data_IF_754235009196
#
_entry.id   IF_754235009196
#
_cell.length_a   1.000
_cell.length_b   1.000
_cell.length_c   1.000
_cell.angle_alpha   90.00
_cell.angle_beta   90.00
_cell.angle_gamma   90.00
#
_symmetry.space_group_name_H-M   'P 1'
#
loop_
_entity.id
_entity.type
_entity.pdbx_description
1 polymer ?
#
# COMPACT_ATOMS: atom_id res chain seq x y z
N UNK A 1 -11.86 6.67 -11.97
CA UNK A 1 -12.21 5.14 -11.13
C UNK A 1 -13.25 5.63 -9.89
N UNK A 2 -14.43 4.70 -9.99
CA UNK A 2 -15.62 4.21 -8.74
C UNK A 2 -15.15 4.66 -7.42
N UNK A 3 -15.28 4.87 -6.49
CA UNK A 3 -15.46 4.95 -4.99
C UNK A 3 -15.64 3.26 -4.55
N UNK A 4 -16.46 3.22 -4.95
CA UNK A 4 -17.23 1.81 -3.72
C UNK A 4 -17.00 0.71 -5.22
N UNK A 5 -17.17 -0.28 -4.98
CA UNK A 5 -16.78 -1.67 -5.55
C UNK A 5 -17.76 -3.00 -4.76
N UNK A 6 -18.31 -3.49 -5.66
CA UNK A 6 -18.86 -4.99 -5.16
C UNK A 6 -19.58 -5.70 -5.91
N UNK A 7 -18.97 -7.33 -6.09
CA UNK A 7 -19.23 -8.59 -6.96
C UNK A 7 -19.79 -9.41 -5.79
N UNK A 8 -20.38 -10.16 -6.46
CA UNK A 8 -21.21 -11.23 -6.03
C UNK A 8 -21.24 -12.29 -6.77
N UNK A 9 -21.27 -13.51 -6.02
CA UNK A 9 -20.75 -14.84 -6.67
C UNK A 9 -21.46 -15.91 -5.99
N UNK A 10 -23.31 -16.23 -6.45
CA UNK A 10 -24.24 -16.65 -6.09
C UNK A 10 -23.47 -18.78 -6.90
N UNK A 11 -24.56 -19.13 -5.89
CA UNK A 11 -24.23 -20.84 -6.05
C UNK A 11 -25.90 -21.24 -5.23
N UNK A 12 -26.00 -22.58 -5.84
CA UNK A 12 -27.17 -23.33 -5.50
C UNK A 12 -27.48 -22.60 -3.95
N UNK A 13 -27.03 -23.17 -2.69
CA UNK A 13 -27.25 -22.76 -1.36
C UNK A 13 -26.39 -21.86 -0.55
N UNK A 14 -25.51 -21.37 -1.35
CA UNK A 14 -24.68 -20.41 -0.75
C UNK A 14 -24.24 -18.98 -1.56
N UNK A 15 -24.13 -17.65 -1.17
CA UNK A 15 -24.15 -16.58 -1.84
C UNK A 15 -23.02 -15.81 -1.12
N UNK A 16 -21.92 -15.05 -1.81
CA UNK A 16 -21.12 -14.79 -1.10
C UNK A 16 -20.45 -13.08 -2.18
N UNK A 17 -20.76 -12.51 -1.29
CA UNK A 17 -20.01 -11.16 -1.72
C UNK A 17 -19.04 -10.51 -1.14
N UNK A 18 -18.11 -9.69 -1.75
CA UNK A 18 -16.99 -8.83 -1.77
C UNK A 18 -17.62 -7.62 -2.05
N UNK A 19 -16.91 -6.71 -1.38
CA UNK A 19 -17.16 -5.57 -1.01
C UNK A 19 -17.17 -4.30 -0.55
N UNK A 20 -15.92 -3.21 -1.23
CA UNK A 20 -15.74 -2.41 -0.70
C UNK A 20 -16.30 -1.12 -0.83
N UNK A 21 -16.48 -0.65 0.54
CA UNK A 21 -17.02 0.32 0.82
C UNK A 21 -16.48 2.01 0.73
N UNK A 22 -15.25 1.97 0.40
CA UNK A 22 -14.42 3.26 -0.10
C UNK A 22 -12.91 2.61 -0.40
N UNK A 23 -12.19 3.76 -1.44
CA UNK A 23 -11.12 3.66 -1.62
C UNK A 23 -9.89 3.54 -0.59
N UNK A 24 -10.55 4.70 -0.03
CA UNK A 24 -9.36 5.36 1.85
C UNK A 24 -9.83 4.50 2.56
N UNK A 25 -10.54 3.15 2.55
CA UNK A 25 -10.38 2.29 3.65
C UNK A 25 -9.26 1.44 3.50
N UNK A 26 -8.68 0.96 4.49
CA UNK A 26 -7.46 -0.07 3.80
C UNK A 26 -8.35 -1.60 4.26
N UNK A 27 -9.33 -1.71 4.02
CA UNK A 27 -9.91 -3.19 4.50
C UNK A 27 -11.19 -3.13 2.94
N UNK A 28 -11.64 -4.72 3.23
CA UNK A 28 -13.24 -4.86 2.55
C UNK A 28 -14.07 -5.40 2.69
N UNK A 29 -15.14 -5.69 2.82
CA UNK A 29 -16.03 -6.54 3.62
C UNK A 29 -16.16 -7.97 2.84
N UNK A 30 -16.26 -9.10 3.17
CA UNK A 30 -16.81 -10.43 2.60
C UNK A 30 -18.16 -10.85 3.73
N UNK A 31 -19.26 -11.19 2.73
CA UNK A 31 -20.60 -11.22 2.89
C UNK A 31 -20.94 -12.21 2.77
N UNK A 32 -21.65 -13.35 3.32
CA UNK A 32 -21.86 -14.52 2.96
C UNK A 32 -23.47 -14.82 3.76
N UNK A 33 -23.57 -15.48 2.54
CA UNK A 33 -25.31 -15.44 3.09
C UNK A 33 -25.78 -17.19 2.66
N UNK A 34 -26.58 -17.89 3.08
CA UNK A 34 -27.46 -19.38 2.67
C UNK A 34 -28.34 -19.30 2.04
N UNK A 35 -29.29 -20.19 1.37
CA UNK A 35 -30.53 -20.51 1.33
C UNK A 35 -30.91 -21.30 2.84
N UNK A 36 -31.95 -20.75 3.21
CA UNK A 36 -32.65 -21.47 3.87
C UNK A 36 -33.79 -22.76 3.83
N UNK A 37 -34.34 -23.33 4.65
CA UNK A 37 -34.78 -24.60 4.08
C UNK A 37 -36.17 -24.05 3.06
N UNK A 38 -37.31 -23.10 3.49
CA UNK A 38 -37.78 -22.10 2.68
C UNK A 38 -37.59 -21.89 1.15
N UNK A 39 -36.14 -22.24 0.78
CA UNK A 39 -35.60 -21.74 -0.34
C UNK A 39 -35.50 -20.55 -0.70
N UNK A 40 -36.13 -19.48 0.84
CA UNK A 40 -35.39 -17.93 0.83
C UNK A 40 -33.86 -18.01 0.80
N UNK A 41 -33.43 -16.52 0.69
CA UNK A 41 -32.28 -16.47 1.10
C UNK A 41 -32.06 -15.63 2.22
N UNK A 42 -31.50 -15.95 2.94
CA UNK A 42 -30.71 -15.38 4.24
C UNK A 42 -31.06 -13.98 3.92
N UNK A 43 -31.20 -12.54 4.80
CA UNK A 43 -31.29 -11.26 4.72
C UNK A 43 -30.30 -10.59 5.87
N UNK A 44 -29.21 -9.69 5.59
CA UNK A 44 -29.07 -9.13 6.48
C UNK A 44 -29.44 -8.08 7.98
N UNK A 45 -30.74 -7.52 6.80
CA UNK A 45 -31.73 -6.86 7.26
C UNK A 45 -32.63 -7.20 8.51
N UNK A 46 -32.45 -9.13 8.42
CA UNK A 46 -32.71 -9.73 9.57
C UNK A 46 -31.97 -9.93 10.75
N UNK A 47 -30.94 -9.89 11.07
CA UNK A 47 -29.23 -10.11 11.35
C UNK A 47 -28.65 -11.53 11.28
N UNK A 48 -29.28 -11.83 9.78
CA UNK A 48 -28.71 -13.70 9.20
C UNK A 48 -27.65 -12.98 8.19
N UNK A 49 -27.24 -13.62 7.49
CA UNK A 49 -25.89 -13.78 7.22
C UNK A 49 -24.59 -13.73 8.02
N UNK A 50 -23.29 -13.74 7.49
CA UNK A 50 -22.18 -13.43 7.84
C UNK A 50 -21.51 -12.30 7.20
N UNK A 51 -20.95 -11.10 7.83
CA UNK A 51 -20.20 -10.66 7.46
C UNK A 51 -18.64 -10.59 8.01
N UNK A 52 -17.51 -10.65 7.38
CA UNK A 52 -16.19 -9.81 7.85
C UNK A 52 -15.46 -8.90 7.43
N UNK A 53 -15.20 -8.09 8.09
CA UNK A 53 -13.69 -7.42 7.86
C UNK A 53 -12.45 -7.87 7.32
N UNK A 54 -12.27 -8.02 5.98
CA UNK A 54 -10.53 -8.38 5.83
C UNK A 54 -9.62 -7.38 5.42
N UNK A 55 -8.76 -7.15 6.13
CA UNK A 55 -7.74 -6.20 6.32
C UNK A 55 -6.63 -6.15 5.16
N UNK A 56 -6.10 -4.76 4.64
CA UNK A 56 -4.87 -4.94 3.79
C UNK A 56 -4.25 -6.34 3.62
N UNK A 57 -3.49 -7.31 4.48
CA UNK A 57 -2.75 -8.23 4.78
C UNK A 57 -3.60 -9.14 4.30
N UNK A 58 -4.37 -9.64 5.40
CA UNK A 58 -5.44 -10.76 4.99
C UNK A 58 -5.67 -10.38 3.39
N UNK A 59 -6.10 -9.47 2.54
CA UNK A 59 -6.11 -9.53 1.36
C UNK A 59 -5.16 -9.83 0.42
N UNK A 60 -3.79 -9.43 0.97
CA UNK A 60 -2.32 -9.94 0.57
C UNK A 60 -2.77 -11.91 0.61
N UNK A 61 -2.54 -12.13 1.55
CA UNK A 61 -2.90 -13.92 1.97
C UNK A 61 -3.65 -14.33 1.37
N UNK A 62 -5.07 -13.94 1.14
CA UNK A 62 -6.30 -14.65 0.11
C UNK A 62 -5.43 -14.21 -1.37
N UNK A 63 -5.11 -13.52 -1.75
CA UNK A 63 -4.33 -13.43 -3.35
C UNK A 63 -3.18 -14.40 -3.65
N UNK A 64 -2.46 -14.60 -2.53
CA UNK A 64 -1.31 -15.80 -2.65
C UNK A 64 -1.88 -16.70 -2.93
N UNK A 65 -2.87 -17.16 -2.11
CA UNK A 65 -4.26 -18.66 -2.37
C UNK A 65 -4.64 -18.17 -4.05
N UNK A 66 -5.00 -17.73 -4.19
CA UNK A 66 -5.55 -17.53 -5.47
C UNK A 66 -4.50 -17.33 -6.94
N UNK A 67 -3.40 -17.24 -6.63
CA UNK A 67 -2.20 -17.57 -7.27
C UNK A 67 -1.34 -17.99 -7.80
N UNK A 68 -1.87 -19.45 -6.70
CA UNK A 68 -1.71 -20.88 -6.37
C UNK A 68 -0.17 -21.03 -5.75
N UNK A 69 0.40 -19.35 -5.09
CA UNK A 69 1.82 -19.26 -4.29
C UNK A 69 1.81 -20.08 -3.04
N UNK A 70 0.59 -20.52 -2.60
CA UNK A 70 0.28 -21.23 -1.29
C UNK A 70 -0.91 -21.73 -1.38
N UNK A 71 -0.94 -23.16 -1.20
CA UNK A 71 -2.41 -24.23 -0.98
C UNK A 71 -3.36 -23.87 -0.34
N UNK A 72 -2.94 -23.27 0.88
CA UNK A 72 -4.24 -22.86 1.89
C UNK A 72 -3.54 -21.82 2.57
N UNK A 73 -4.62 -20.90 3.41
CA UNK A 73 -4.23 -19.81 4.46
C UNK A 73 -5.23 -19.71 5.38
N UNK A 74 -5.54 -19.87 6.46
CA UNK A 74 -6.47 -19.86 7.58
C UNK A 74 -6.09 -18.61 8.40
N UNK A 75 -7.20 -18.38 9.04
CA UNK A 75 -7.38 -17.14 10.15
C UNK A 75 -8.56 -17.19 10.97
N UNK A 76 -8.36 -16.65 12.39
CA UNK A 76 -9.22 -16.36 12.74
C UNK A 76 -10.04 -14.70 13.39
N UNK A 77 -11.05 -14.29 12.84
CA UNK A 77 -10.98 -13.01 12.69
C UNK A 77 -12.43 -12.79 14.14
N UNK A 78 -11.54 -12.14 15.09
CA UNK A 78 -11.69 -11.53 16.38
C UNK A 78 -12.85 -10.13 16.05
N UNK A 79 -14.33 -10.26 16.81
CA UNK A 79 -15.02 -9.25 16.77
C UNK A 79 -15.45 -9.37 18.04
N UNK A 80 -15.26 -8.70 19.32
CA UNK A 80 -15.89 -8.35 20.40
C UNK A 80 -15.43 -9.53 21.21
N UNK A 81 -15.66 -10.69 21.58
CA UNK A 81 -15.76 -11.52 21.96
C UNK A 81 -15.88 -13.49 20.94
N UNK A 82 -16.73 -13.05 19.71
CA UNK A 82 -16.59 -14.36 18.68
C UNK A 82 -15.28 -13.88 17.80
N UNK A 83 -14.82 -15.22 17.98
CA UNK A 83 -14.07 -15.42 16.95
C UNK A 83 -14.98 -16.65 15.81
N UNK A 84 -14.43 -15.93 14.65
CA UNK A 84 -14.74 -16.38 13.20
C UNK A 84 -13.75 -17.16 12.24
N UNK A 85 -14.07 -18.49 12.61
CA UNK A 85 -12.73 -18.94 11.59
C UNK A 85 -12.88 -18.67 10.18
N UNK A 86 -11.92 -18.28 9.50
CA UNK A 86 -11.78 -18.15 8.43
C UNK A 86 -10.58 -19.18 7.40
N UNK A 87 -10.93 -19.68 6.47
CA UNK A 87 -10.22 -20.47 5.66
C UNK A 87 -10.42 -20.50 4.09
N UNK A 88 -9.36 -20.44 3.20
CA UNK A 88 -8.90 -20.76 1.54
C UNK A 88 -8.31 -21.60 1.16
N UNK A 89 -8.75 -22.23 0.51
CA UNK A 89 -7.97 -23.93 0.17
C UNK A 89 -8.43 -24.53 -1.11
N UNK A 90 -6.92 -25.07 -1.69
CA UNK A 90 -7.53 -25.73 -2.80
C UNK A 90 -7.79 -27.17 -2.65
N UNK A 91 -8.80 -27.51 -3.43
CA UNK A 91 -9.60 -29.14 -3.38
C UNK A 91 -7.85 -29.90 -3.69
N UNK A 92 -7.08 -30.56 -3.10
CA UNK A 92 -6.21 -31.18 -3.40
C UNK A 92 -6.29 -32.27 -4.33
N UNK A 93 -7.19 -32.14 -4.71
CA UNK A 93 -7.75 -33.49 -6.58
C UNK A 93 -8.06 -32.99 -7.34
N UNK A 94 -8.47 -31.75 -7.12
CA UNK A 94 -9.06 -30.49 -8.41
C UNK A 94 -8.40 -29.37 -8.25
N UNK A 95 -7.51 -29.01 -9.24
CA UNK A 95 -6.81 -27.45 -8.86
C UNK A 95 -7.62 -26.38 -9.73
N UNK A 96 -8.87 -26.79 -9.70
CA UNK A 96 -9.77 -25.59 -10.52
C UNK A 96 -10.80 -25.33 -9.39
N UNK A 97 -10.84 -26.31 -8.46
CA UNK A 97 -11.81 -25.68 -7.46
C UNK A 97 -10.85 -25.16 -5.96
N UNK A 98 -11.46 -23.95 -5.72
CA UNK A 98 -11.56 -23.02 -4.43
C UNK A 98 -12.45 -23.43 -3.18
N UNK A 99 -12.50 -23.93 -2.13
CA UNK A 99 -12.83 -23.79 -0.94
C UNK A 99 -12.80 -22.31 -0.13
N UNK A 100 -13.85 -21.70 -0.06
CA UNK A 100 -14.08 -20.36 1.51
C UNK A 100 -14.55 -20.30 2.38
N UNK A 101 -14.05 -21.48 3.48
CA UNK A 101 -15.34 -21.25 4.77
C UNK A 101 -14.85 -20.24 5.56
N UNK A 102 -16.03 -19.67 6.14
CA UNK A 102 -16.18 -18.23 6.99
C UNK A 102 -17.25 -18.87 7.87
N UNK A 103 -16.57 -19.17 9.18
CA UNK A 103 -17.66 -19.83 10.44
C UNK A 103 -18.37 -20.60 9.87
N UNK A 104 -19.79 -20.50 9.84
CA UNK A 104 -20.73 -22.05 9.35
C UNK A 104 -20.88 -21.80 7.89
N UNK A 105 -20.19 -20.55 7.24
CA UNK A 105 -20.40 -20.49 5.75
C UNK A 105 -19.57 -21.22 5.06
N UNK A 106 -19.97 -22.07 4.00
CA UNK A 106 -19.40 -22.58 2.53
C UNK A 106 -19.15 -22.51 1.35
N UNK A 107 -18.34 -21.80 0.29
CA UNK A 107 -18.54 -21.53 -0.87
C UNK A 107 -17.59 -22.52 -1.49
N UNK A 108 -17.69 -23.16 -2.57
CA UNK A 108 -17.02 -23.45 -3.39
C UNK A 108 -16.79 -22.66 -4.56
N UNK A 109 -15.81 -21.99 -5.30
CA UNK A 109 -15.71 -21.07 -6.79
C UNK A 109 -15.18 -22.52 -7.57
N UNK A 110 -15.74 -22.21 -8.74
CA UNK A 110 -14.72 -23.32 -9.95
C UNK A 110 -13.73 -21.88 -10.77
N UNK A 111 -12.84 -22.33 -11.80
CA UNK A 111 -12.22 -21.47 -12.43
C UNK A 111 -12.62 -19.71 -12.93
N UNK A 112 -13.73 -20.08 -13.30
CA UNK A 112 -14.22 -18.99 -13.97
C UNK A 112 -14.57 -17.80 -13.03
N UNK A 113 -15.06 -18.40 -11.82
CA UNK A 113 -15.50 -17.50 -10.58
C UNK A 113 -14.41 -16.72 -10.10
N UNK A 114 -13.01 -18.04 -9.95
CA UNK A 114 -11.61 -17.90 -9.24
C UNK A 114 -11.07 -17.04 -9.64
N UNK A 115 -11.03 -16.44 -11.32
CA UNK A 115 -10.57 -15.81 -11.89
C UNK A 115 -10.77 -14.15 -12.12
N UNK A 116 -12.54 -14.56 -11.50
CA UNK A 116 -13.04 -13.16 -11.37
C UNK A 116 -12.41 -12.31 -10.37
N UNK A 117 -12.24 -13.31 -9.58
CA UNK A 117 -11.95 -12.97 -7.54
C UNK A 117 -10.83 -12.96 -7.62
N UNK A 118 -9.74 -13.50 -8.39
CA UNK A 118 -8.09 -13.40 -8.64
C UNK A 118 -8.03 -11.62 -9.44
N UNK A 119 -8.52 -11.40 -10.29
CA UNK A 119 -8.58 -9.90 -10.92
C UNK A 119 -9.26 -9.02 -10.14
N UNK A 120 -10.47 -8.65 -9.20
CA UNK A 120 -11.18 -8.02 -8.22
C UNK A 120 -10.08 -7.80 -7.72
N UNK A 121 -10.25 -8.76 -6.58
CA UNK A 121 -9.15 -8.78 -5.35
C UNK A 121 -8.11 -7.98 -5.67
N UNK A 122 -7.25 -8.21 -6.86
CA UNK A 122 -5.40 -7.44 -7.51
C UNK A 122 -6.36 -5.99 -7.21
N UNK A 123 -7.01 -6.04 -8.18
CA UNK A 123 -7.82 -4.52 -8.26
C UNK A 123 -7.71 -3.88 -7.40
N UNK A 124 -8.29 -4.24 -6.10
CA UNK A 124 -8.51 -3.35 -4.68
C UNK A 124 -7.35 -3.04 -4.00
N UNK A 125 -6.64 -4.49 -3.91
CA UNK A 125 -5.45 -4.19 -3.21
C UNK A 125 -4.45 -2.93 -3.64
N UNK A 126 -4.34 -2.91 -5.10
CA UNK A 126 -3.71 -1.92 -5.79
C UNK A 126 -4.37 -0.37 -5.36
N UNK A 127 -5.94 -0.66 -5.49
CA UNK A 127 -6.34 0.56 -5.07
C UNK A 127 -6.03 1.09 -3.37
N UNK A 128 -6.04 0.00 -2.70
CA UNK A 128 -5.97 0.72 -1.46
C UNK A 128 -4.95 1.26 -0.50
N UNK A 129 -3.63 0.50 -1.29
CA UNK A 129 -2.08 0.48 -1.54
C UNK A 129 -2.38 1.65 -1.76
N UNK A 130 -2.86 2.25 -3.10
CA UNK A 130 -2.72 3.79 -3.58
C UNK A 130 -3.17 4.59 -2.62
N UNK A 131 -4.49 4.89 -2.17
CA UNK A 131 -5.53 5.78 -1.36
C UNK A 131 -5.35 5.79 0.11
N UNK A 132 -5.94 4.36 0.34
CA UNK A 132 -5.48 3.76 2.09
C UNK A 132 -4.36 4.24 2.39
N UNK A 133 -2.95 4.23 2.00
CA UNK A 133 -2.32 4.53 3.17
C UNK A 133 -1.41 5.93 2.54
N UNK A 134 -2.00 6.61 1.83
CA UNK A 134 -1.57 7.90 1.85
C UNK A 134 -1.62 8.70 3.27
N UNK A 135 -0.43 8.85 3.37
CA UNK A 135 -0.70 9.79 4.98
C UNK A 135 -1.70 11.18 4.25
N UNK A 136 -2.73 11.31 5.38
CA UNK A 136 -3.92 12.14 5.63
C UNK A 136 -3.03 13.51 5.92
N UNK A 137 -2.65 14.24 5.18
CA UNK A 137 -1.48 15.78 5.19
C UNK A 137 -2.23 16.67 5.44
N UNK A 138 -4.12 16.20 5.40
CA UNK A 138 -4.94 17.42 5.31
C UNK A 138 -6.12 17.05 6.11
N UNK A 139 -5.94 16.75 7.41
CA UNK A 139 -7.04 17.37 8.56
C UNK A 139 -6.80 18.69 8.64
N UNK A 140 -7.71 19.52 7.55
CA UNK A 140 -8.00 20.53 7.33
C UNK A 140 -7.97 20.60 9.23
N UNK A 141 -7.23 21.75 10.21
CA UNK A 141 -7.69 22.74 10.76
C UNK A 141 -8.33 23.50 10.63
N UNK A 142 -9.39 24.01 11.15
CA UNK A 142 -10.39 25.52 11.09
C UNK A 142 -9.65 25.79 12.28
N UNK A 143 -8.21 26.64 11.64
CA UNK A 143 -7.51 28.11 12.47
C UNK A 143 -8.44 29.27 12.25
N UNK A 144 -9.29 29.58 12.97
CA UNK A 144 -9.26 31.08 12.93
C UNK A 144 -8.10 32.05 13.57
N UNK A 145 -8.07 33.13 12.42
CA UNK A 145 -7.01 34.01 12.94
C UNK A 145 -7.17 34.64 13.69
N UNK A 146 -6.34 34.61 14.97
CA UNK A 146 -6.05 35.46 16.21
C UNK A 146 -5.40 35.02 17.26
N UNK A 147 -4.10 34.63 17.22
CA UNK A 147 -3.35 35.60 18.40
C UNK A 147 -1.93 35.37 18.20
N UNK A 148 -1.37 36.29 18.57
CA UNK A 148 0.62 36.60 18.17
C UNK A 148 0.74 36.07 19.41
N UNK A 149 1.78 35.64 20.02
CA UNK A 149 2.72 35.47 20.98
C UNK A 149 4.34 34.93 20.59
N UNK A 150 4.80 35.96 20.71
CA UNK A 150 6.66 35.66 21.06
C UNK A 150 7.18 34.65 22.00
N UNK A 151 7.93 33.82 22.14
CA UNK A 151 9.32 33.88 22.71
C UNK A 151 10.51 32.92 22.63
N UNK A 152 11.36 33.86 21.90
CA UNK A 152 12.85 33.35 22.97
C UNK A 152 13.70 31.87 22.83
N UNK A 153 14.16 31.60 21.76
CA UNK A 153 15.97 31.52 22.00
C UNK A 153 16.40 30.84 23.31
N UNK A 154 17.10 29.14 23.02
CA UNK A 154 18.38 28.97 23.66
C UNK A 154 18.80 27.96 22.84
N UNK A 155 20.47 27.80 23.15
CA UNK A 155 21.30 26.80 22.60
C UNK A 155 21.36 25.67 23.02
N UNK A 156 22.73 24.53 22.30
CA UNK A 156 23.24 24.12 23.15
C UNK A 156 22.88 22.28 22.23
N UNK A 157 23.41 21.77 22.13
CA UNK A 157 25.10 21.16 22.12
C UNK A 157 25.75 20.66 20.85
N UNK A 158 26.92 20.97 21.20
CA UNK A 158 27.88 20.07 19.73
C UNK A 158 28.20 18.60 20.16
N UNK A 159 28.36 17.97 19.14
CA UNK A 159 29.45 16.76 19.27
C UNK A 159 29.69 15.89 18.06
N UNK A 160 31.19 16.51 17.69
CA UNK A 160 31.79 15.90 16.58
C UNK A 160 32.22 14.38 16.38
N UNK A 161 31.98 13.39 15.26
CA UNK A 161 33.40 12.53 15.25
C UNK A 161 32.95 11.77 13.70
N UNK A 162 34.20 12.74 13.57
CA UNK A 162 34.94 12.84 12.26
C UNK A 162 35.24 10.94 11.64
N UNK A 163 35.34 10.50 10.58
CA UNK A 163 36.40 9.80 9.79
C UNK A 163 35.96 9.99 8.23
N UNK A 164 37.69 10.05 7.82
CA UNK A 164 38.49 10.69 6.78
C UNK A 164 37.92 9.75 5.16
N UNK A 165 38.01 10.55 4.29
CA UNK A 165 37.83 10.00 2.95
C UNK A 165 38.79 9.18 2.51
N UNK A 166 38.52 8.13 2.14
CA UNK A 166 39.64 7.05 0.94
C UNK A 166 38.28 6.06 0.47
N UNK A 167 38.25 6.11 -1.00
CA UNK A 167 38.50 5.26 -1.55
C UNK A 167 38.40 5.56 -3.40
N UNK A 168 39.32 5.90 -4.30
CA UNK A 168 38.77 6.62 -5.68
C UNK A 168 38.60 5.23 -6.22
N UNK A 169 37.77 5.52 -7.34
CA UNK A 169 37.46 4.91 -8.73
C UNK A 169 38.16 3.12 -8.56
N UNK A 170 37.11 1.98 -9.30
CA UNK A 170 37.15 1.85 -10.43
C UNK A 170 36.38 0.89 -11.32
N UNK A 171 35.88 0.93 -12.46
CA UNK A 171 34.75 0.51 -13.28
C UNK A 171 34.43 -0.90 -13.03
N UNK A 172 32.98 -0.72 -13.63
CA UNK A 172 32.32 -2.00 -14.09
C UNK A 172 32.18 -3.35 -13.54
N UNK A 173 31.15 -4.16 -13.44
CA UNK A 173 30.47 -4.80 -13.17
C UNK A 173 28.89 -4.91 -12.61
N UNK A 174 28.02 -5.15 -13.64
CA UNK A 174 26.80 -5.39 -13.32
C UNK A 174 26.45 -6.41 -12.18
N UNK A 175 25.94 -6.35 -11.26
CA UNK A 175 25.24 -7.45 -10.67
C UNK A 175 23.81 -6.57 -9.85
N UNK A 176 22.74 -6.82 -9.61
CA UNK A 176 21.55 -6.87 -9.38
C UNK A 176 21.51 -5.78 -7.94
N UNK A 177 20.73 -4.38 -7.99
CA UNK A 177 19.90 -3.72 -6.87
C UNK A 177 19.12 -3.02 -7.62
N UNK A 178 17.95 -2.80 -6.82
CA UNK A 178 16.77 -1.87 -6.85
C UNK A 178 16.63 -0.98 -8.08
N UNK A 179 15.84 -1.67 -9.38
CA UNK A 179 15.26 -0.81 -10.45
C UNK A 179 14.59 0.73 -10.35
N UNK A 180 15.06 1.50 -9.15
CA UNK A 180 14.31 2.43 -8.30
C UNK A 180 15.49 3.82 -8.20
N UNK A 181 16.52 3.42 -8.35
CA UNK A 181 17.46 4.63 -7.67
C UNK A 181 18.54 4.97 -8.79
N UNK A 182 18.56 6.25 -9.43
CA UNK A 182 19.83 6.96 -9.89
C UNK A 182 20.52 7.75 -9.25
N UNK A 183 21.67 7.79 -9.85
CA UNK A 183 22.72 9.09 -9.36
C UNK A 183 22.67 9.99 -10.48
N UNK A 184 22.27 11.47 -9.84
CA UNK A 184 22.38 12.35 -10.72
C UNK A 184 23.63 13.51 -10.20
N UNK A 185 24.12 14.14 -10.61
CA UNK A 185 25.33 15.28 -10.68
C UNK A 185 24.54 16.99 -10.15
N UNK A 186 24.79 17.26 -9.68
CA UNK A 186 24.35 18.89 -9.35
C UNK A 186 24.83 19.84 -8.52
N UNK A 187 24.04 21.00 -7.84
CA UNK A 187 24.76 21.45 -6.59
C UNK A 187 23.21 21.89 -5.85
N UNK A 188 23.23 21.85 -4.76
CA UNK A 188 22.23 22.69 -4.12
C UNK A 188 22.20 24.16 -4.32
N UNK A 189 21.25 24.75 -4.63
CA UNK A 189 20.55 26.50 -4.75
C UNK A 189 19.74 27.14 -3.49
N UNK A 190 19.17 26.27 -2.64
CA UNK A 190 18.42 26.67 -1.23
C UNK A 190 18.17 24.93 -0.88
N UNK A 191 17.88 25.17 0.38
CA UNK A 191 16.87 24.29 1.33
C UNK A 191 16.12 24.82 2.15
N UNK A 192 15.04 23.41 2.29
CA UNK A 192 13.69 23.80 3.37
C UNK A 192 13.89 22.31 4.20
N UNK A 193 13.26 22.71 4.97
CA UNK A 193 13.17 21.79 6.06
C UNK A 193 12.74 20.33 5.31
N UNK A 194 11.96 20.30 4.23
CA UNK A 194 12.00 18.81 3.55
C UNK A 194 12.21 18.97 2.45
N UNK A 195 12.64 19.60 1.73
CA UNK A 195 13.46 19.84 0.45
C UNK A 195 14.16 19.93 -0.35
N UNK A 196 15.24 19.76 -1.18
CA UNK A 196 16.50 20.49 -1.52
C UNK A 196 16.04 21.20 -2.89
N UNK A 197 16.80 22.13 -3.02
CA UNK A 197 16.61 22.76 -4.96
C UNK A 197 17.90 22.45 -5.18
N UNK A 198 17.69 21.18 -6.40
CA UNK A 198 18.96 21.27 -6.93
C UNK A 198 19.16 21.54 -8.17
N UNK A 199 20.28 22.10 -8.96
CA UNK A 199 20.44 22.70 -10.16
C UNK A 199 21.69 21.67 -10.78
N UNK A 200 21.36 21.19 -12.10
CA UNK A 200 21.85 20.53 -12.52
C UNK A 200 22.59 20.90 -13.58
N UNK A 201 23.67 20.65 -13.75
CA UNK A 201 25.02 21.19 -15.07
C UNK A 201 24.17 21.07 -16.75
N UNK A 202 22.96 20.61 -16.28
CA UNK A 202 21.93 20.94 -17.70
C UNK A 202 21.28 22.74 -17.48
N UNK A 203 21.57 23.34 -16.17
CA UNK A 203 20.81 24.68 -15.91
C UNK A 203 19.71 24.84 -15.68
N UNK A 204 18.89 23.29 -15.26
CA UNK A 204 17.79 22.78 -14.58
C UNK A 204 17.65 22.96 -13.63
N UNK A 205 16.51 23.54 -12.42
CA UNK A 205 16.30 23.33 -11.19
C UNK A 205 15.56 22.45 -10.73
N UNK A 206 15.72 22.10 -9.83
CA UNK A 206 13.95 20.92 -9.26
C UNK A 206 14.40 20.25 -7.98
N UNK A 207 13.13 20.71 -7.72
CA UNK A 207 12.87 20.35 -5.76
C UNK A 207 12.93 18.85 -5.59
N UNK A 208 13.66 18.13 -4.65
CA UNK A 208 13.74 17.27 -4.09
C UNK A 208 13.66 16.79 -3.15
N UNK A 209 12.82 16.13 -2.24
CA UNK A 209 12.53 15.69 -1.05
C UNK A 209 13.84 15.50 -0.40
N UNK A 210 14.26 15.71 0.66
CA UNK A 210 15.47 14.87 1.22
C UNK A 210 15.36 13.60 1.66
N UNK A 211 14.44 13.14 2.08
CA UNK A 211 13.24 11.54 2.26
C UNK A 211 14.07 10.94 0.89
N UNK A 212 13.70 11.46 -0.43
CA UNK A 212 13.71 10.82 -1.54
C UNK A 212 15.37 10.60 -2.00
N UNK A 213 15.94 11.70 -1.39
CA UNK A 213 17.67 11.17 -1.45
C UNK A 213 18.55 10.89 -0.63
N UNK A 214 18.82 9.28 -1.01
CA UNK A 214 19.08 8.34 -0.14
C UNK A 214 20.57 8.25 -0.25
N UNK A 215 21.71 9.36 -0.97
CA UNK A 215 23.16 9.45 -0.55
C UNK A 215 23.12 10.70 0.57
N UNK A 216 24.59 10.68 1.53
CA UNK A 216 24.93 11.46 2.02
C UNK A 216 25.27 13.08 1.22
N UNK A 217 24.99 13.98 1.44
CA UNK A 217 24.83 15.20 0.59
C UNK A 217 25.68 16.37 1.61
N UNK A 218 26.49 17.14 1.34
CA UNK A 218 27.03 18.88 1.84
C UNK A 218 25.68 19.07 1.77
N UNK A 219 25.70 20.30 2.89
CA UNK A 219 24.70 21.17 2.68
C UNK A 219 25.44 22.28 2.53
N UNK A 220 26.12 23.00 2.33
CA UNK A 220 26.61 24.34 1.34
C UNK A 220 26.04 23.94 -0.17
N UNK A 221 25.77 25.34 -0.05
CA UNK A 221 24.94 25.61 -1.17
C UNK A 221 26.66 26.22 -2.12
N UNK A 222 25.81 25.48 -3.42
CA UNK A 222 26.92 25.93 -4.86
C UNK A 222 27.83 24.69 -4.67
N UNK A 223 28.58 23.91 -3.90
CA UNK A 223 28.58 22.77 -4.06
C UNK A 223 28.48 21.61 -5.07
N UNK A 224 29.15 21.36 -6.05
CA UNK A 224 28.87 20.13 -7.06
C UNK A 224 28.94 19.00 -6.56
N UNK A 225 28.32 18.30 -6.58
CA UNK A 225 28.25 16.77 -5.63
C UNK A 225 26.99 15.61 -6.66
N UNK A 226 27.53 14.17 -6.10
CA UNK A 226 26.68 13.28 -6.68
C UNK A 226 25.33 13.06 -5.61
N UNK A 227 23.88 13.13 -6.27
CA UNK A 227 23.01 12.58 -5.30
C UNK A 227 22.67 11.34 -6.11
N UNK A 228 22.10 9.98 -4.73
CA UNK A 228 21.61 8.91 -4.98
C UNK A 228 20.30 9.54 -5.18
N UNK A 229 19.33 9.35 -6.31
CA UNK A 229 17.99 9.61 -5.77
C UNK A 229 16.85 8.53 -6.05
N UNK A 230 15.47 8.55 -6.21
CA UNK A 230 15.01 7.86 -6.12
C UNK A 230 14.01 8.35 -8.06
N UNK A 231 14.28 7.54 -8.68
CA UNK A 231 13.65 7.68 -10.45
C UNK A 231 12.60 8.34 -10.62
N UNK A 232 11.71 7.99 -9.84
CA UNK A 232 10.24 8.93 -9.62
C UNK A 232 10.45 10.20 -9.50
N UNK A 233 11.39 11.19 -9.26
CA UNK A 233 11.72 12.60 -8.84
C UNK A 233 12.02 12.99 -10.48
N UNK A 234 12.52 12.42 -11.02
CA UNK A 234 13.30 12.80 -12.32
C UNK A 234 12.30 12.72 -13.37
N UNK A 235 11.74 11.68 -13.48
CA UNK A 235 10.73 11.48 -13.99
C UNK A 235 9.34 12.46 -13.97
N UNK A 236 8.79 12.94 -12.91
CA UNK A 236 7.82 13.82 -12.41
C UNK A 236 8.45 15.20 -12.83
N UNK A 237 9.78 15.37 -12.49
CA UNK A 237 9.92 16.57 -13.00
C UNK A 237 10.78 16.87 -14.19
N UNK A 238 10.97 15.81 -14.99
CA UNK A 238 10.93 16.00 -17.14
C UNK A 238 12.44 16.30 -16.70
N UNK A 239 13.41 15.82 -15.37
CA UNK A 239 14.97 16.50 -15.70
C UNK A 239 15.57 15.71 -16.88
N UNK A 240 15.69 16.39 -17.69
CA UNK A 240 16.86 15.56 -19.03
C UNK A 240 18.44 15.39 -18.07
N UNK A 241 18.49 14.06 -17.89
CA UNK A 241 19.87 13.55 -17.33
C UNK A 241 20.92 13.31 -18.71
#
# INVERSE_FOLDING_TARGET
MADKHSQSFFGQSTGFTIQSSSKNEPFIFLKFIKKKKDDTWEKFSQGEGKTIKISLEEMIMIFQVLKHKINSWNSYHTYKEDNTPISFSWESNKENILWINIGTYSKMLGFAQIEIFRLFLKHLIKEKIKFATLLNSSQKQDINPGEKQESSITNDDKNDLILNPNIMTNSKKVNDTNDDQIIIDGFIKTETEKALLIVFNSGQEAWFPKSAIHSQYKREIGIEQKFLTSKWIIEKNKILI
#
